data_IF_449693439732
#
_entry.id   IF_449693439732
#
_cell.length_a   1.000
_cell.length_b   1.000
_cell.length_c   1.000
_cell.angle_alpha   90.00
_cell.angle_beta   90.00
_cell.angle_gamma   90.00
#
_symmetry.space_group_name_H-M   'P 1'
#
loop_
_entity.id
_entity.type
_entity.pdbx_description
1 polymer ?
#
# COMPACT_ATOMS: atom_id res chain seq x y z
N UNK A 1 -3.27 29.48 -8.12
CA UNK A 1 -3.25 28.29 -9.42
C UNK A 1 -4.00 26.96 -8.60
N UNK A 2 -4.18 26.27 -9.66
CA UNK A 2 -4.55 24.79 -9.67
C UNK A 2 -3.15 23.74 -9.54
N UNK A 3 -3.76 22.57 -9.41
CA UNK A 3 -2.56 21.55 -9.79
C UNK A 3 -1.31 21.75 -9.25
N UNK A 4 -1.27 22.55 -7.72
CA UNK A 4 -0.22 22.41 -7.13
C UNK A 4 0.30 21.62 -5.93
N UNK A 5 -0.83 21.29 -5.29
CA UNK A 5 -1.01 20.09 -4.24
C UNK A 5 -1.75 18.98 -4.13
N UNK A 6 -1.66 18.17 -3.94
CA UNK A 6 -2.08 17.03 -2.93
C UNK A 6 -2.82 16.47 -1.72
N UNK A 7 -4.03 16.34 -1.52
CA UNK A 7 -4.15 16.28 -0.28
C UNK A 7 -4.83 14.86 0.82
N UNK A 8 -4.63 14.69 1.85
CA UNK A 8 -5.24 13.59 2.20
C UNK A 8 -6.19 14.03 3.46
N UNK A 9 -7.40 14.22 3.31
CA UNK A 9 -8.88 14.26 4.13
C UNK A 9 -9.23 13.50 4.98
N UNK A 10 -9.58 13.45 6.67
CA UNK A 10 -10.45 12.64 7.40
C UNK A 10 -12.07 13.65 7.02
N UNK A 11 -12.69 12.46 6.47
CA UNK A 11 -14.13 13.06 6.16
C UNK A 11 -15.36 13.22 7.37
N UNK A 12 -15.90 13.94 7.29
CA UNK A 12 -16.64 14.63 8.56
C UNK A 12 -17.97 14.51 8.09
N UNK A 13 -19.09 14.14 8.68
CA UNK A 13 -20.44 14.76 7.91
C UNK A 13 -20.45 15.88 8.18
N UNK A 14 -21.50 16.86 6.48
CA UNK A 14 -21.42 17.70 6.11
C UNK A 14 -19.79 18.68 5.94
N UNK A 15 -19.15 18.08 6.44
CA UNK A 15 -17.64 18.81 6.77
C UNK A 15 -17.50 19.48 5.01
N UNK A 16 -16.59 20.95 5.40
CA UNK A 16 -16.51 21.78 3.74
C UNK A 16 -14.71 21.81 4.10
N UNK A 17 -14.09 21.05 3.10
CA UNK A 17 -12.69 21.34 2.75
C UNK A 17 -12.09 22.71 2.20
N UNK A 18 -13.02 23.24 1.87
CA UNK A 18 -12.35 24.85 1.54
C UNK A 18 -12.07 24.74 -0.53
N UNK A 19 -12.36 23.67 -1.33
CA UNK A 19 -12.53 24.18 -2.10
C UNK A 19 -13.73 24.70 -2.96
N UNK A 20 -14.06 25.71 -4.13
CA UNK A 20 -12.47 26.11 -4.68
C UNK A 20 -11.97 27.32 -3.89
N UNK A 21 -12.19 27.62 -2.68
CA UNK A 21 -11.06 28.45 -2.22
C UNK A 21 -9.52 28.59 -1.24
N UNK A 22 -9.61 26.96 -1.07
CA UNK A 22 -8.63 26.62 -1.06
C UNK A 22 -8.33 25.56 -2.09
N UNK A 23 -6.52 25.04 -2.21
CA UNK A 23 -6.02 23.95 -2.66
C UNK A 23 -5.05 23.38 -1.49
N UNK A 24 -5.31 22.18 -0.65
CA UNK A 24 -4.69 21.83 0.67
C UNK A 24 -4.79 23.11 1.43
N UNK A 25 -3.39 23.70 2.46
CA UNK A 25 -3.47 24.86 3.00
C UNK A 25 -3.36 26.22 2.17
N UNK A 26 -3.09 26.01 0.67
CA UNK A 26 -2.96 27.34 0.29
C UNK A 26 -3.95 27.88 -0.32
N UNK A 27 -4.62 28.96 -0.12
CA UNK A 27 -5.55 30.22 -0.53
C UNK A 27 -4.94 30.46 -2.06
N UNK A 28 -6.55 30.34 -2.93
CA UNK A 28 -6.50 30.57 -4.17
C UNK A 28 -6.16 32.24 -4.35
N UNK A 29 -5.69 32.95 -5.01
CA UNK A 29 -4.93 33.94 -5.46
C UNK A 29 -6.34 34.80 -5.78
N UNK A 30 -7.64 34.41 -6.03
CA UNK A 30 -8.12 35.09 -6.93
C UNK A 30 -9.47 34.75 -6.30
N UNK A 31 -9.51 33.90 -5.16
CA UNK A 31 -10.49 33.78 -4.48
C UNK A 31 -10.88 35.22 -3.92
N UNK A 32 -12.19 35.49 -3.80
CA UNK A 32 -12.76 37.10 -2.80
C UNK A 32 -12.41 36.87 -1.35
N UNK A 33 -12.10 38.14 -0.99
CA UNK A 33 -12.07 38.34 0.59
C UNK A 33 -12.86 38.22 1.40
N UNK A 34 -14.31 38.56 0.44
CA UNK A 34 -15.83 38.41 1.17
C UNK A 34 -16.02 37.11 1.45
N UNK A 35 -15.48 36.17 0.64
CA UNK A 35 -15.95 34.58 0.61
C UNK A 35 -15.23 34.20 1.50
N UNK A 36 -16.31 34.02 2.87
CA UNK A 36 -15.64 33.43 3.95
C UNK A 36 -16.41 32.09 4.39
N UNK A 37 -15.16 31.17 4.26
CA UNK A 37 -15.26 29.64 4.08
C UNK A 37 -14.38 29.85 5.48
N UNK A 38 -15.24 28.27 6.36
CA UNK A 38 -14.34 27.67 7.58
C UNK A 38 -13.96 26.25 7.33
N UNK A 39 -13.41 25.84 6.39
CA UNK A 39 -12.59 25.06 5.92
C UNK A 39 -12.12 23.61 7.10
N UNK A 40 -12.36 22.82 6.99
CA UNK A 40 -11.51 21.58 7.62
C UNK A 40 -9.88 21.14 6.99
N UNK A 41 -8.87 21.49 7.11
CA UNK A 41 -7.81 21.39 6.14
C UNK A 41 -7.30 20.18 6.16
N UNK A 42 -6.71 19.82 5.25
CA UNK A 42 -6.13 18.10 5.25
C UNK A 42 -5.49 17.92 6.43
N UNK A 43 -5.39 16.36 6.64
CA UNK A 43 -4.25 15.69 7.68
C UNK A 43 -2.92 15.48 7.05
N UNK A 44 -2.76 15.13 5.74
CA UNK A 44 -1.76 14.96 5.07
C UNK A 44 -1.61 15.80 3.80
N UNK A 45 -0.50 16.21 3.47
CA UNK A 45 -0.19 16.45 1.84
C UNK A 45 1.13 16.69 1.01
N UNK A 46 1.60 17.16 0.32
CA UNK A 46 2.40 17.96 -0.01
C UNK A 46 2.32 18.57 -1.99
N UNK A 47 3.22 19.61 -1.84
CA UNK A 47 3.55 20.24 -3.10
C UNK A 47 4.12 19.25 -4.23
N UNK A 48 3.35 19.36 -5.34
CA UNK A 48 4.28 18.88 -6.89
C UNK A 48 5.78 19.01 -6.70
N UNK A 49 6.68 20.15 -6.31
CA UNK A 49 7.83 20.42 -6.14
C UNK A 49 8.55 19.26 -5.29
N UNK A 50 7.49 19.02 -3.85
CA UNK A 50 8.33 18.75 -2.99
C UNK A 50 8.99 16.85 -3.08
N UNK A 51 8.36 16.22 -3.86
CA UNK A 51 7.99 14.92 -3.88
C UNK A 51 9.38 14.15 -4.41
N UNK A 52 9.98 15.03 -5.83
CA UNK A 52 10.91 14.31 -6.68
C UNK A 52 10.85 15.74 -7.42
N UNK A 53 12.50 16.20 -7.64
CA UNK A 53 12.76 17.01 -7.94
C UNK A 53 13.23 17.26 -9.57
N UNK A 54 13.24 15.93 -9.94
CA UNK A 54 13.41 15.85 -11.86
C UNK A 54 12.02 15.77 -11.87
N UNK A 55 10.99 14.65 -11.78
CA UNK A 55 10.00 14.27 -12.09
C UNK A 55 8.70 15.05 -11.71
N UNK A 56 8.56 15.70 -10.39
CA UNK A 56 7.90 15.65 -9.72
C UNK A 56 7.20 14.56 -9.17
N UNK A 57 5.72 15.21 -8.35
CA UNK A 57 4.61 14.04 -8.49
C UNK A 57 3.35 14.05 -9.41
N UNK A 58 2.35 13.64 -9.24
CA UNK A 58 0.85 13.99 -10.74
C UNK A 58 -0.15 13.61 -9.32
N UNK A 59 -0.77 12.97 -8.80
CA UNK A 59 -1.59 12.69 -8.10
C UNK A 59 -1.56 11.54 -6.97
N UNK A 60 -1.95 11.83 -6.00
CA UNK A 60 -2.19 10.83 -5.05
C UNK A 60 -3.32 9.64 -5.88
N UNK A 61 -2.60 8.90 -6.03
CA UNK A 61 -3.66 7.57 -7.10
C UNK A 61 -4.43 6.84 -5.89
N UNK A 62 -4.35 6.58 -4.39
CA UNK A 62 -5.44 6.22 -3.70
C UNK A 62 -4.37 5.77 -2.63
N UNK A 63 -4.60 5.04 -1.40
CA UNK A 63 -4.07 4.14 -0.57
C UNK A 63 -4.54 2.71 0.45
N UNK A 64 -4.05 2.26 1.44
CA UNK A 64 -4.68 1.65 2.48
C UNK A 64 -4.23 1.98 3.20
N UNK A 65 -5.10 1.88 5.22
CA UNK A 65 -4.68 1.42 6.01
C UNK A 65 -3.86 0.20 5.75
N UNK A 66 -2.43 0.05 6.12
CA UNK A 66 -2.25 -1.47 6.33
C UNK A 66 -2.02 -2.04 7.56
N UNK A 67 -3.02 -3.25 7.32
CA UNK A 67 -3.36 -4.28 8.19
C UNK A 67 -2.79 -5.93 8.32
N UNK A 68 -1.63 -6.20 7.29
CA UNK A 68 -1.04 -7.50 6.89
C UNK A 68 -0.62 -7.54 7.87
N UNK A 69 0.07 -8.99 8.42
CA UNK A 69 1.18 -8.62 9.56
C UNK A 69 2.05 -9.27 8.75
N UNK A 70 2.36 -8.96 7.73
CA UNK A 70 3.76 -9.36 6.91
C UNK A 70 4.44 -8.51 7.27
N UNK A 71 4.34 -6.98 6.76
CA UNK A 71 5.48 -5.96 7.67
C UNK A 71 5.14 -5.10 8.68
N UNK A 72 5.42 -5.65 9.83
CA UNK A 72 4.86 -5.00 11.12
C UNK A 72 5.62 -3.78 11.16
N UNK A 73 6.30 -3.31 10.22
CA UNK A 73 6.71 -1.98 10.89
C UNK A 73 6.28 -0.76 10.20
N UNK A 74 4.85 -1.39 9.23
CA UNK A 74 4.20 -0.19 9.30
C UNK A 74 2.55 -0.67 9.09
N UNK A 75 2.90 -1.82 10.16
CA UNK A 75 1.28 -2.05 10.74
C UNK A 75 0.52 -0.75 11.57
N UNK A 76 -0.66 -0.56 11.23
CA UNK A 76 -1.53 0.87 11.59
C UNK A 76 -1.69 1.81 10.49
N UNK A 77 -0.20 1.87 10.05
CA UNK A 77 -0.01 3.25 8.73
C UNK A 77 -0.83 3.23 7.67
N UNK A 78 -1.26 4.27 6.96
CA UNK A 78 -1.79 4.41 5.84
C UNK A 78 -1.39 4.37 5.12
N UNK A 79 -1.46 3.57 4.12
CA UNK A 79 0.04 3.29 3.02
C UNK A 79 -0.55 4.05 1.79
N UNK A 80 0.18 4.69 0.98
CA UNK A 80 -0.46 5.62 0.03
C UNK A 80 0.83 5.61 -1.28
N UNK A 81 0.58 6.15 -2.41
CA UNK A 81 1.27 6.55 -3.58
C UNK A 81 0.52 7.71 -3.85
N UNK A 82 1.66 7.99 -5.29
CA UNK A 82 1.54 8.91 -6.21
C UNK A 82 1.34 8.01 -7.54
N UNK A 83 0.86 8.65 -8.62
CA UNK A 83 0.70 8.15 -9.50
C UNK A 83 1.39 7.29 -10.59
N UNK A 84 2.87 8.45 -10.42
CA UNK A 84 4.23 8.06 -11.18
C UNK A 84 5.01 6.85 -10.60
N UNK A 85 4.77 6.29 -8.93
CA UNK A 85 5.07 4.79 -8.66
C UNK A 85 6.69 5.35 -8.15
N UNK A 86 6.67 6.19 -8.34
CA UNK A 86 8.16 6.98 -7.57
C UNK A 86 8.01 7.18 -5.99
N UNK A 87 7.66 7.45 -4.83
CA UNK A 87 7.09 7.50 -4.28
C UNK A 87 5.93 6.91 -3.43
N UNK A 88 6.32 6.19 -2.20
CA UNK A 88 5.20 5.65 -1.43
C UNK A 88 5.47 6.51 0.11
N UNK A 89 4.26 6.53 0.83
CA UNK A 89 4.09 6.72 2.06
C UNK A 89 3.93 6.17 2.89
N UNK A 90 3.83 6.59 4.00
CA UNK A 90 3.60 5.30 5.50
C UNK A 90 3.18 6.83 6.33
N UNK A 91 2.02 6.97 6.54
CA UNK A 91 1.21 8.39 7.18
C UNK A 91 1.08 7.25 8.73
N UNK A 92 1.26 7.83 9.99
CA UNK A 92 0.79 7.46 10.86
C UNK A 92 0.12 8.33 12.21
N UNK A 93 -0.72 8.25 12.56
CA UNK A 93 -1.35 8.77 13.40
C UNK A 93 -0.92 8.91 14.59
N UNK A 94 -0.75 9.86 15.28
CA UNK A 94 -0.06 9.72 17.19
C UNK A 94 -0.42 11.08 17.09
N UNK A 95 -1.27 11.23 18.34
CA UNK A 95 -1.53 9.48 19.29
C UNK A 95 -3.11 9.04 18.38
N UNK A 96 -3.33 7.67 19.54
CA UNK A 96 -4.39 7.32 18.44
C UNK A 96 -5.70 8.30 18.56
N UNK A 97 -6.59 7.74 17.26
CA UNK A 97 -7.45 8.63 17.43
C UNK A 97 -7.58 10.20 17.40
N UNK A 98 -6.22 10.84 17.12
CA UNK A 98 -6.55 12.32 17.55
C UNK A 98 -6.70 12.97 16.18
N UNK A 99 -6.56 12.38 14.63
CA UNK A 99 -6.63 12.79 13.72
C UNK A 99 -5.34 13.20 13.13
N UNK A 100 -4.45 13.53 13.85
CA UNK A 100 -2.82 14.01 13.61
C UNK A 100 -2.10 12.79 12.93
N UNK A 101 -1.68 13.00 11.69
CA UNK A 101 -1.17 12.38 11.15
C UNK A 101 0.22 12.40 10.32
N UNK A 102 1.23 11.79 10.87
CA UNK A 102 2.81 12.31 10.41
C UNK A 102 3.25 11.15 9.00
N UNK A 103 3.34 11.66 7.66
CA UNK A 103 4.07 11.15 6.74
C UNK A 103 5.64 10.57 6.64
N UNK A 104 5.73 9.23 6.14
CA UNK A 104 7.36 9.09 6.45
C UNK A 104 7.39 8.34 4.64
N UNK A 105 8.18 9.10 3.62
CA UNK A 105 8.63 8.47 2.64
C UNK A 105 9.27 6.97 2.58
N UNK A 106 8.57 5.83 2.35
CA UNK A 106 9.10 4.10 2.26
C UNK A 106 9.76 4.24 1.06
N UNK A 107 11.00 3.05 1.37
CA UNK A 107 11.57 3.22 0.44
C UNK A 107 11.10 1.24 0.21
N UNK A 108 11.37 1.56 -1.46
CA UNK A 108 10.85 -0.16 -1.87
C UNK A 108 11.90 -0.67 -2.84
N UNK A 109 11.66 -1.57 -3.11
CA UNK A 109 12.91 -2.60 -4.40
C UNK A 109 12.24 -4.11 -4.25
N UNK A 110 12.10 -4.63 -5.59
CA UNK A 110 12.13 -6.16 -5.60
C UNK A 110 12.49 -7.02 -4.69
N UNK A 111 11.57 -8.06 -4.06
CA UNK A 111 12.16 -8.85 -3.17
C UNK A 111 13.14 -9.86 -4.39
N UNK A 112 14.07 -10.59 -3.84
CA UNK A 112 15.18 -10.81 -4.55
C UNK A 112 14.92 -12.56 -4.53
N UNK A 113 14.04 -13.19 -3.99
CA UNK A 113 13.21 -14.49 -3.96
C UNK A 113 11.72 -14.57 -4.98
N UNK A 114 11.39 -13.70 -6.00
CA UNK A 114 10.44 -13.09 -6.82
C UNK A 114 10.18 -14.27 -7.61
N UNK A 115 9.51 -14.97 -7.56
CA UNK A 115 9.14 -15.89 -8.83
C UNK A 115 8.77 -15.40 -9.99
N UNK A 116 9.32 -13.79 -10.16
CA UNK A 116 8.84 -13.44 -11.66
C UNK A 116 9.67 -12.17 -11.81
N UNK A 117 10.43 -11.79 -12.41
CA UNK A 117 11.59 -10.88 -12.42
C UNK A 117 11.33 -10.06 -12.88
N UNK A 118 12.15 -8.98 -12.17
CA UNK A 118 11.54 -7.17 -11.70
C UNK A 118 12.35 -6.38 -12.72
N UNK A 119 11.41 -5.17 -13.30
CA UNK A 119 12.42 -4.77 -14.29
C UNK A 119 12.85 -3.62 -13.50
N UNK A 120 13.98 -3.20 -13.33
CA UNK A 120 14.71 -1.75 -12.88
C UNK A 120 14.44 -0.54 -13.71
N UNK A 121 14.03 0.70 -13.31
CA UNK A 121 14.43 1.66 -14.14
C UNK A 121 15.98 1.75 -14.64
N UNK A 122 16.54 2.50 -15.90
CA UNK A 122 18.02 2.38 -15.69
C UNK A 122 18.35 3.50 -15.21
N UNK A 123 19.97 3.47 -14.66
CA UNK A 123 20.26 4.27 -14.10
C UNK A 123 19.71 4.47 -12.45
N UNK A 124 18.88 3.56 -11.92
CA UNK A 124 18.16 3.65 -11.07
C UNK A 124 17.47 2.62 -10.28
N UNK A 125 17.84 2.98 -8.25
CA UNK A 125 17.48 1.42 -7.86
C UNK A 125 16.26 1.56 -7.75
N UNK A 126 15.38 1.93 -8.52
CA UNK A 126 13.38 1.80 -8.02
C UNK A 126 12.96 0.75 -9.29
N UNK A 127 12.43 0.16 -8.67
CA UNK A 127 11.64 -1.17 -9.60
C UNK A 127 10.89 -0.03 -11.04
N UNK A 128 11.01 -0.59 -12.12
CA UNK A 128 9.66 -0.08 -13.14
C UNK A 128 8.42 -0.44 -12.78
N UNK A 129 7.46 0.22 -11.87
CA UNK A 129 6.21 -0.15 -11.70
C UNK A 129 5.59 0.64 -12.83
N UNK A 130 5.70 1.90 -13.48
CA UNK A 130 5.52 2.51 -14.51
C UNK A 130 3.91 3.44 -13.58
N UNK A 131 3.00 3.48 -13.87
CA UNK A 131 1.75 4.17 -13.44
C UNK A 131 1.17 3.33 -12.26
N UNK A 132 0.76 3.89 -11.22
CA UNK A 132 -0.42 3.68 -10.34
C UNK A 132 -1.79 3.78 -11.18
N UNK A 133 -2.40 2.40 -11.18
CA UNK A 133 -3.68 1.87 -10.91
C UNK A 133 -4.92 2.24 -10.00
N UNK A 134 -4.57 1.68 -9.18
CA UNK A 134 -5.15 1.13 -7.91
C UNK A 134 -4.28 0.29 -6.57
N UNK A 135 -4.86 0.41 -5.49
CA UNK A 135 -4.48 -0.64 -4.52
C UNK A 135 -5.47 -1.44 -4.13
N UNK A 136 -5.60 -2.43 -3.62
CA UNK A 136 -6.38 -3.68 -3.47
C UNK A 136 -5.73 -4.41 -2.04
N UNK A 137 -6.38 -4.57 -1.22
CA UNK A 137 -6.45 -5.57 -0.16
C UNK A 137 -7.08 -7.33 -0.45
N UNK A 138 -6.44 -8.16 0.32
CA UNK A 138 -6.85 -9.47 0.14
C UNK A 138 -7.61 -9.81 1.56
N UNK A 139 -8.51 -10.91 1.55
CA UNK A 139 -8.88 -11.58 2.85
C UNK A 139 -8.23 -11.62 4.08
N UNK A 140 -6.66 -11.88 3.69
CA UNK A 140 -5.73 -11.95 4.65
C UNK A 140 -5.34 -10.45 4.83
N UNK A 141 -5.67 -9.27 4.49
CA UNK A 141 -5.22 -7.99 4.20
C UNK A 141 -3.92 -7.81 3.98
N UNK A 142 -3.52 -8.96 3.38
CA UNK A 142 -1.77 -8.41 2.50
C UNK A 142 -2.34 -7.21 1.29
N UNK A 143 -1.96 -5.92 1.11
CA UNK A 143 -2.17 -4.83 0.52
C UNK A 143 -1.05 -5.37 -0.87
N UNK A 144 -1.94 -4.93 -1.77
CA UNK A 144 -1.79 -5.04 -3.83
C UNK A 144 -1.84 -3.70 -4.00
N UNK A 145 -0.83 -4.02 -5.34
CA UNK A 145 -1.22 -2.14 -6.13
C UNK A 145 -0.70 -2.97 -7.68
N UNK A 146 -2.19 -2.31 -7.83
CA UNK A 146 -1.89 -2.40 -9.43
C UNK A 146 -1.78 -1.68 -10.42
N UNK A 147 -0.52 -1.73 -11.24
CA UNK A 147 0.34 -0.50 -11.91
C UNK A 147 0.40 -1.02 -13.45
N UNK A 148 0.70 -0.26 -14.46
CA UNK A 148 0.76 -0.09 -15.44
C UNK A 148 1.73 -1.30 -16.41
N UNK A 149 2.31 -1.81 -15.23
CA UNK A 149 4.00 -3.38 -15.35
C UNK A 149 3.41 -4.63 -14.86
N UNK A 150 2.30 -4.42 -14.18
CA UNK A 150 1.68 -5.58 -13.48
C UNK A 150 1.10 -5.45 -12.14
N UNK A 151 0.48 -6.66 -11.39
CA UNK A 151 0.53 -6.36 -10.06
C UNK A 151 1.13 -6.75 -9.14
N UNK A 152 1.65 -5.94 -7.85
CA UNK A 152 2.59 -6.06 -6.79
C UNK A 152 2.10 -6.31 -5.59
N UNK A 153 2.92 -6.70 -5.00
CA UNK A 153 2.06 -7.62 -3.10
C UNK A 153 3.48 -6.90 -2.55
N UNK A 154 2.89 -6.14 -1.34
CA UNK A 154 3.57 -6.03 -0.34
C UNK A 154 4.12 -6.88 0.44
N UNK A 155 5.32 -7.00 0.65
CA UNK A 155 6.33 -8.42 1.40
C UNK A 155 6.58 -7.77 2.77
N UNK A 156 7.54 -9.09 2.99
CA UNK A 156 8.05 -8.52 4.44
C UNK A 156 9.77 -8.11 3.83
N UNK A 157 10.11 -6.83 4.96
CA UNK A 157 11.07 -6.09 4.54
C UNK A 157 12.44 -6.84 4.18
N UNK A 158 12.57 -7.89 4.99
CA UNK A 158 13.82 -8.99 4.68
C UNK A 158 14.21 -9.50 3.41
N UNK A 159 13.04 -9.85 2.64
CA UNK A 159 12.99 -9.96 1.17
C UNK A 159 13.35 -9.02 0.10
N UNK A 160 13.29 -7.80 0.39
CA UNK A 160 14.17 -6.82 0.08
C UNK A 160 15.24 -6.55 0.64
N UNK A 161 15.63 -7.03 1.66
CA UNK A 161 16.80 -6.69 2.15
C UNK A 161 16.52 -4.99 3.00
N UNK A 162 15.33 -5.15 3.51
CA UNK A 162 15.37 -3.61 4.54
C UNK A 162 14.87 -4.47 5.76
N UNK A 163 15.22 -3.52 6.51
CA UNK A 163 15.35 -4.24 8.30
C UNK A 163 14.23 -3.20 8.92
N UNK A 164 13.65 -4.52 9.62
CA UNK A 164 12.47 -4.17 10.49
C UNK A 164 12.64 -4.70 11.75
N UNK A 165 12.86 -4.02 12.66
CA UNK A 165 13.19 -4.13 14.30
C UNK A 165 12.16 -5.48 14.82
N UNK A 166 10.55 -5.09 14.54
CA UNK A 166 9.78 -5.86 15.03
C UNK A 166 9.56 -6.78 13.92
N UNK A 167 10.37 -7.30 12.67
CA UNK A 167 10.02 -8.23 12.21
C UNK A 167 10.91 -9.94 13.25
N UNK A 168 11.96 -9.43 13.32
CA UNK A 168 12.21 -10.69 14.23
C UNK A 168 11.63 -11.07 15.79
N UNK A 169 11.26 -10.07 16.27
CA UNK A 169 10.03 -10.26 17.64
C UNK A 169 9.14 -10.99 16.71
N UNK A 170 8.63 -11.46 16.11
CA UNK A 170 8.03 -12.92 15.52
C UNK A 170 8.00 -13.89 15.76
N UNK A 171 9.34 -14.20 14.77
CA UNK A 171 9.46 -15.57 14.75
C UNK A 171 10.33 -16.22 15.49
N UNK A 172 10.18 -15.83 17.05
CA UNK A 172 10.86 -15.81 18.34
C UNK A 172 9.52 -17.00 18.82
N UNK A 173 8.39 -16.95 18.34
CA UNK A 173 7.70 -17.72 18.87
C UNK A 173 7.37 -19.29 18.05
N UNK A 174 8.39 -20.25 18.57
CA UNK A 174 8.42 -21.67 18.19
C UNK A 174 7.45 -22.16 18.84
N UNK A 175 6.19 -23.04 17.88
CA UNK A 175 5.31 -23.52 18.47
C UNK A 175 5.59 -24.73 19.42
N UNK A 176 5.83 -24.79 20.68
CA UNK A 176 5.24 -26.08 21.19
C UNK A 176 5.26 -27.32 20.49
N UNK A 177 5.99 -28.91 20.79
CA UNK A 177 5.33 -29.49 19.82
C UNK A 177 4.34 -30.35 20.49
N UNK A 178 2.71 -30.34 20.07
CA UNK A 178 2.01 -30.64 20.15
C UNK A 178 1.94 -32.62 20.42
N UNK A 179 1.38 -32.99 21.48
CA UNK A 179 1.21 -34.10 22.14
C UNK A 179 0.43 -35.25 21.11
N UNK A 180 0.74 -36.57 20.57
CA UNK A 180 0.52 -37.38 19.79
C UNK A 180 -1.14 -37.43 19.52
N UNK A 181 -1.93 -36.98 19.07
CA UNK A 181 -3.69 -38.02 18.64
C UNK A 181 -3.76 -38.92 17.97
N UNK A 182 -4.46 -39.72 18.93
CA UNK A 182 -4.51 -41.21 18.05
C UNK A 182 -5.44 -41.25 16.76
N UNK A 183 -4.73 -42.35 15.85
CA UNK A 183 -5.94 -41.91 14.60
C UNK A 183 -6.95 -42.87 14.57
N UNK A 184 -7.65 -42.27 13.73
CA UNK A 184 -8.47 -43.43 13.60
C UNK A 184 -8.09 -43.14 11.72
N UNK A 185 -8.58 -44.32 11.05
CA UNK A 185 -8.26 -44.23 9.48
C UNK A 185 -9.38 -44.31 8.68
N UNK A 186 -10.02 -43.61 7.96
CA UNK A 186 -10.78 -43.69 7.26
C UNK A 186 -10.59 -43.93 5.81
N UNK A 187 -11.02 -45.18 4.98
CA UNK A 187 -10.73 -45.51 3.85
C UNK A 187 -11.51 -44.69 2.49
N UNK A 188 -10.69 -44.01 2.04
CA UNK A 188 -10.94 -43.36 0.69
C UNK A 188 -11.48 -43.75 -0.47
N UNK A 189 -12.52 -44.12 -1.42
CA UNK A 189 -12.79 -44.49 -2.39
C UNK A 189 -12.34 -43.90 -3.16
N UNK A 190 -11.62 -44.94 -4.63
CA UNK A 190 -10.81 -44.62 -5.46
C UNK A 190 -11.57 -43.97 -6.80
N UNK A 191 -13.20 -43.58 -6.86
CA UNK A 191 -13.89 -42.99 -7.93
C UNK A 191 -14.02 -41.41 -7.30
N UNK A 192 -12.89 -41.25 -6.81
CA UNK A 192 -12.96 -39.98 -6.15
C UNK A 192 -11.82 -38.43 -6.67
N UNK A 193 -10.91 -39.80 -7.23
CA UNK A 193 -9.48 -39.60 -7.57
C UNK A 193 -9.41 -39.28 -9.40
N UNK A 194 -10.76 -39.31 -9.99
CA UNK A 194 -10.95 -39.35 -11.50
C UNK A 194 -11.50 -38.11 -12.27
N UNK A 195 -12.23 -37.86 -11.12
CA UNK A 195 -13.34 -36.35 -11.29
C UNK A 195 -12.11 -35.19 -11.38
N UNK A 196 -11.07 -35.48 -10.10
CA UNK A 196 -10.10 -34.21 -10.23
C UNK A 196 -9.51 -33.91 -11.13
N UNK A 197 -8.79 -35.02 -12.26
CA UNK A 197 -8.09 -34.13 -13.12
C UNK A 197 -8.78 -33.89 -14.58
N UNK A 198 -9.88 -33.38 -14.44
CA UNK A 198 -10.55 -33.03 -15.31
C UNK A 198 -10.82 -31.59 -15.39
N UNK A 199 -10.63 -30.88 -14.12
CA UNK A 199 -11.22 -29.61 -13.77
C UNK A 199 -10.12 -28.59 -13.72
N UNK A 200 -8.79 -29.79 -13.61
CA UNK A 200 -7.94 -28.22 -13.47
C UNK A 200 -6.78 -27.58 -14.67
N UNK A 201 -7.61 -28.13 -15.93
CA UNK A 201 -7.03 -27.47 -16.90
C UNK A 201 -8.15 -25.97 -17.70
N UNK A 202 -8.89 -25.24 -16.89
CA UNK A 202 -9.57 -24.04 -17.04
C UNK A 202 -9.28 -23.29 -15.71
N UNK A 203 -9.13 -21.86 -16.26
CA UNK A 203 -8.62 -21.23 -14.92
C UNK A 203 -7.44 -21.05 -13.86
N UNK A 204 -6.02 -20.83 -14.72
CA UNK A 204 -5.30 -20.11 -13.50
C UNK A 204 -5.04 -18.60 -14.13
N UNK A 205 -6.14 -18.13 -14.29
CA UNK A 205 -4.95 -16.78 -14.14
C UNK A 205 -4.24 -16.26 -12.65
N UNK A 206 -3.00 -16.73 -12.73
CA UNK A 206 -2.42 -16.62 -11.48
C UNK A 206 -1.63 -14.93 -11.57
N UNK A 207 -2.37 -14.20 -10.13
CA UNK A 207 -2.50 -13.00 -10.58
C UNK A 207 -0.80 -13.04 -9.83
N UNK A 208 -0.29 -11.83 -10.77
CA UNK A 208 1.48 -11.76 -10.50
C UNK A 208 1.08 -10.84 -9.19
N UNK A 209 2.34 -11.83 -8.36
CA UNK A 209 2.62 -11.53 -7.24
C UNK A 209 4.14 -10.95 -7.07
N UNK A 210 4.21 -9.71 -6.63
CA UNK A 210 6.16 -9.40 -6.41
C UNK A 210 5.84 -7.89 -5.37
N UNK A 211 6.10 -8.24 -3.86
CA UNK A 211 6.37 -7.50 -2.95
C UNK A 211 7.23 -6.09 -3.64
N UNK A 212 6.61 -5.33 -2.42
CA UNK A 212 7.11 -3.89 -2.50
C UNK A 212 8.67 -4.25 -1.36
#
# INVERSE_FOLDING_TARGET
>A
MQDQYEEVDIITKGGNYGWSMYEGPLRFKNASADDFVDPIFPVLGYTHSEVNKEVGSAAISGGYVYRSKTDPCIYGSYLYGDLYAKNFWAAQENPYNSGNFTARSIRFSCAHDSPLNCSSVPNSPLPALGYIFSFGQDNRKDTYILTSTGVYRVVRPSRCKYTCSMETARTAETPLPSAPSDGHIAKADLYSVLLLYCLLFLTSFHPVVIAL
#
